data_IF_119056947767
#
_entry.id   IF_119056947767
#
_cell.length_a   1.000
_cell.length_b   1.000
_cell.length_c   1.000
_cell.angle_alpha   90.00
_cell.angle_beta   90.00
_cell.angle_gamma   90.00
#
_symmetry.space_group_name_H-M   'P 1'
#
loop_
_entity.id
_entity.type
_entity.pdbx_description
1 polymer ?
#
# COMPACT_ATOMS: atom_id res chain seq x y z
N UNK A 1 -16.98 -3.03 -15.76
CA UNK A 1 -15.79 -3.35 -17.04
C UNK A 1 -14.96 -2.56 -16.68
N UNK A 2 -13.70 -2.44 -15.85
CA UNK A 2 -12.82 -0.84 -16.15
C UNK A 2 -11.52 -1.44 -17.26
N UNK A 3 -11.77 -0.86 -18.57
CA UNK A 3 -11.32 -0.98 -19.74
C UNK A 3 -9.72 -0.78 -19.06
N UNK A 4 -8.55 -1.57 -19.56
CA UNK A 4 -7.30 -1.71 -19.37
C UNK A 4 -6.60 -0.51 -19.99
N UNK A 5 -5.66 0.12 -19.45
CA UNK A 5 -5.25 1.49 -19.95
C UNK A 5 -4.34 0.86 -21.20
N UNK A 6 -4.14 1.88 -21.91
CA UNK A 6 -3.48 2.18 -23.49
C UNK A 6 -1.66 2.00 -23.09
N UNK A 7 -1.37 0.39 -23.28
CA UNK A 7 -0.12 -0.14 -23.00
C UNK A 7 1.08 1.31 -23.13
N UNK A 8 0.70 2.07 -24.48
CA UNK A 8 1.81 3.06 -24.81
C UNK A 8 1.31 4.24 -23.65
N UNK A 9 1.00 4.32 -22.79
CA UNK A 9 0.53 5.68 -21.88
C UNK A 9 1.44 5.92 -21.03
N UNK A 10 1.82 6.79 -20.51
CA UNK A 10 3.09 6.51 -19.12
C UNK A 10 2.48 6.32 -18.01
N UNK A 11 2.49 5.31 -17.10
CA UNK A 11 2.19 4.96 -15.78
C UNK A 11 2.48 5.43 -14.61
N UNK A 12 4.21 5.32 -14.67
CA UNK A 12 4.64 5.54 -13.97
C UNK A 12 5.81 6.76 -14.44
N UNK A 13 6.17 8.12 -13.64
CA UNK A 13 7.35 8.92 -13.64
C UNK A 13 7.99 9.17 -12.60
N UNK A 14 9.57 9.37 -13.09
CA UNK A 14 9.90 9.41 -11.65
C UNK A 14 11.73 10.14 -12.09
N UNK A 15 11.56 11.62 -11.81
CA UNK A 15 12.73 12.30 -12.60
C UNK A 15 12.56 12.25 -13.91
N UNK A 16 13.55 11.77 -14.27
CA UNK A 16 13.91 11.91 -16.32
C UNK A 16 13.02 10.17 -16.79
N UNK A 17 13.12 9.20 -15.61
CA UNK A 17 12.55 7.69 -15.97
C UNK A 17 10.93 7.67 -16.24
N UNK A 18 11.01 7.08 -16.73
CA UNK A 18 9.32 7.08 -17.45
C UNK A 18 9.26 5.56 -17.86
N UNK A 19 7.96 4.80 -17.21
CA UNK A 19 7.90 3.71 -17.41
C UNK A 19 6.00 3.96 -18.26
N UNK A 20 5.68 3.09 -19.29
CA UNK A 20 4.35 2.95 -20.24
C UNK A 20 3.78 1.94 -19.27
N UNK A 21 2.84 1.86 -19.27
CA UNK A 21 1.80 1.01 -18.46
C UNK A 21 2.31 -0.65 -18.91
N UNK A 22 2.33 -0.60 -20.89
CA UNK A 22 3.07 -2.24 -21.27
C UNK A 22 4.21 -2.14 -20.57
N UNK A 23 5.40 -1.24 -20.71
CA UNK A 23 6.97 -1.70 -19.71
C UNK A 23 6.88 -1.71 -18.51
N UNK A 24 5.94 -1.58 -17.89
CA UNK A 24 5.37 -1.62 -16.60
C UNK A 24 5.24 -2.72 -16.51
N UNK A 25 4.15 -3.53 -16.73
CA UNK A 25 3.15 -4.46 -16.58
C UNK A 25 3.91 -5.84 -17.27
N UNK A 26 5.47 -5.53 -17.94
CA UNK A 26 6.75 -6.33 -18.81
C UNK A 26 7.57 -6.52 -16.96
N UNK A 27 7.81 -5.58 -16.64
CA UNK A 27 9.21 -5.71 -15.87
C UNK A 27 8.19 -6.15 -14.74
N UNK A 28 7.16 -5.78 -14.06
CA UNK A 28 6.25 -6.75 -13.11
C UNK A 28 6.42 -8.32 -13.67
N UNK A 29 6.10 -8.66 -14.48
CA UNK A 29 5.56 -10.15 -15.06
C UNK A 29 7.28 -10.61 -15.13
N UNK A 30 8.20 -9.92 -15.16
CA UNK A 30 9.71 -10.20 -14.78
C UNK A 30 9.62 -10.37 -13.73
N UNK A 31 9.63 -9.22 -12.37
CA UNK A 31 9.95 -9.84 -11.45
C UNK A 31 9.04 -11.54 -10.44
N UNK A 32 7.95 -11.69 -11.41
CA UNK A 32 7.18 -12.66 -10.63
C UNK A 32 8.12 -14.09 -11.15
N UNK A 33 8.50 -13.94 -12.93
CA UNK A 33 9.94 -14.67 -13.18
C UNK A 33 11.04 -15.39 -11.96
N UNK A 34 11.14 -14.13 -11.05
CA UNK A 34 12.63 -13.52 -10.45
C UNK A 34 12.17 -14.52 -9.45
N UNK A 35 10.78 -14.36 -8.94
CA UNK A 35 10.18 -14.62 -7.59
C UNK A 35 10.15 -16.33 -7.20
N UNK A 36 9.32 -16.90 -8.89
CA UNK A 36 9.66 -17.96 -8.98
C UNK A 36 10.58 -18.57 -8.86
N UNK A 37 11.70 -18.24 -9.49
CA UNK A 37 13.22 -19.05 -9.64
C UNK A 37 13.69 -19.36 -8.55
N UNK A 38 13.30 -18.02 -7.23
CA UNK A 38 13.93 -18.05 -5.94
C UNK A 38 12.84 -18.90 -4.99
N UNK A 39 11.66 -19.62 -5.72
CA UNK A 39 10.86 -20.50 -4.56
C UNK A 39 9.67 -19.88 -4.32
N UNK A 40 9.92 -18.67 -4.84
CA UNK A 40 8.11 -17.92 -4.03
C UNK A 40 6.96 -19.07 -4.41
N UNK A 41 6.10 -19.53 -3.90
CA UNK A 41 5.03 -19.90 -4.29
C UNK A 41 3.42 -18.70 -4.23
N UNK A 42 2.62 -19.12 -4.79
CA UNK A 42 1.32 -18.15 -4.76
C UNK A 42 1.05 -18.33 -3.15
N UNK A 43 0.71 -17.33 -2.42
CA UNK A 43 0.27 -17.22 -0.75
C UNK A 43 1.33 -16.80 -0.16
N UNK A 44 2.91 -17.02 -0.77
CA UNK A 44 3.64 -16.55 0.33
C UNK A 44 4.14 -15.10 0.41
N UNK A 45 4.50 -14.68 1.54
CA UNK A 45 4.41 -13.39 1.64
C UNK A 45 6.01 -12.83 1.25
N UNK A 46 6.08 -11.63 0.40
CA UNK A 46 7.20 -11.18 0.77
C UNK A 46 7.38 -9.44 0.76
N UNK A 47 8.58 -9.29 1.47
CA UNK A 47 8.68 -7.61 1.66
C UNK A 47 9.01 -6.90 0.60
N UNK A 48 8.49 -5.54 0.80
CA UNK A 48 8.96 -4.26 0.16
C UNK A 48 9.54 -3.50 0.99
N UNK A 49 10.39 -3.13 1.04
CA UNK A 49 11.20 -2.03 2.05
C UNK A 49 11.96 -0.48 0.60
N UNK A 50 11.66 -0.87 0.17
CA UNK A 50 11.70 0.19 -1.03
C UNK A 50 11.41 1.72 -0.49
N UNK A 51 11.70 2.69 -1.20
CA UNK A 51 10.82 4.75 -1.27
C UNK A 51 10.03 4.24 -2.77
N UNK A 52 9.50 6.14 -2.15
CA UNK A 52 8.60 5.75 -3.73
C UNK A 52 9.38 6.58 -5.18
N UNK A 53 9.85 4.98 -5.61
CA UNK A 53 10.37 4.90 -6.54
C UNK A 53 9.76 3.82 -7.62
N UNK A 54 10.10 3.86 -9.01
CA UNK A 54 9.42 3.11 -9.70
C UNK A 54 9.86 1.26 -9.09
N UNK A 55 10.63 1.02 -8.57
CA UNK A 55 11.26 -0.24 -8.21
C UNK A 55 10.27 -0.73 -7.63
N UNK A 56 9.95 0.12 -6.37
CA UNK A 56 8.95 -0.16 -5.38
C UNK A 56 7.85 -0.44 -5.86
N UNK A 57 6.89 0.13 -7.48
CA UNK A 57 5.89 -0.25 -7.98
C UNK A 57 6.19 -1.86 -8.44
N UNK A 58 6.88 -1.65 -9.44
CA UNK A 58 6.95 -3.01 -9.98
C UNK A 58 7.47 -4.18 -9.22
N UNK A 59 8.42 -3.77 -8.22
CA UNK A 59 8.38 -5.18 -7.41
C UNK A 59 6.86 -5.29 -6.09
N UNK A 60 6.05 -4.52 -6.22
CA UNK A 60 4.70 -4.70 -5.42
C UNK A 60 3.66 -4.88 -6.22
N UNK A 61 3.75 -4.96 -7.97
CA UNK A 61 2.94 -5.48 -8.71
C UNK A 61 3.51 -7.20 -9.23
N UNK A 62 4.85 -7.16 -9.36
CA UNK A 62 5.57 -8.54 -9.80
C UNK A 62 5.54 -9.34 -8.40
N UNK A 63 5.09 -9.37 -7.69
CA UNK A 63 4.80 -10.20 -5.72
C UNK A 63 3.66 -10.22 -6.26
N UNK A 64 2.04 -9.57 -6.54
CA UNK A 64 1.18 -10.11 -6.92
C UNK A 64 0.52 -10.68 -7.97
N UNK A 65 1.39 -10.13 -9.08
CA UNK A 65 1.54 -10.96 -10.54
C UNK A 65 1.97 -12.50 -10.04
N UNK A 66 3.00 -12.64 -9.62
CA UNK A 66 3.39 -14.28 -8.96
C UNK A 66 1.89 -15.03 -8.16
N UNK A 67 1.24 -14.10 -7.55
CA UNK A 67 0.00 -14.47 -6.83
C UNK A 67 0.96 -14.30 -5.81
N UNK A 68 1.46 -13.72 -4.92
CA UNK A 68 2.45 -13.87 -4.19
C UNK A 68 1.26 -12.62 -3.10
N UNK A 69 1.90 -12.27 -1.73
CA UNK A 69 1.21 -11.65 -0.81
C UNK A 69 2.64 -10.35 -0.65
N UNK A 70 1.93 -9.18 -0.97
CA UNK A 70 3.17 -8.35 -0.94
C UNK A 70 3.19 -7.67 0.33
N UNK A 71 4.26 -7.22 1.26
CA UNK A 71 3.96 -7.02 2.76
C UNK A 71 4.72 -5.53 2.57
N UNK A 72 4.54 -4.01 2.44
CA UNK A 72 4.95 -2.87 2.22
C UNK A 72 5.40 -2.70 3.46
N UNK A 73 6.59 -2.30 3.23
CA UNK A 73 7.90 -1.68 4.72
C UNK A 73 8.20 -0.41 4.70
N UNK A 74 8.41 0.37 5.96
CA UNK A 74 9.05 1.37 5.84
C UNK A 74 10.72 1.52 5.55
N UNK A 75 11.08 2.19 4.65
CA UNK A 75 12.66 2.03 4.49
C UNK A 75 13.64 2.36 5.60
N UNK A 76 13.16 3.18 6.59
CA UNK A 76 13.89 3.43 8.21
C UNK A 76 13.47 2.74 9.16
N UNK A 77 13.00 1.32 8.73
CA UNK A 77 13.10 0.52 10.38
C UNK A 77 14.45 -0.15 10.60
N UNK A 78 14.52 -0.20 11.52
CA UNK A 78 15.26 -1.05 12.29
C UNK A 78 15.98 -1.94 12.21
N UNK A 79 16.63 -3.16 12.01
CA UNK A 79 16.94 -4.40 12.09
C UNK A 79 15.83 -5.50 12.55
N UNK A 80 16.25 -4.89 14.12
CA UNK A 80 15.06 -5.71 15.31
C UNK A 80 13.64 -5.28 14.25
N UNK A 81 13.05 -4.40 14.11
CA UNK A 81 11.63 -4.23 13.52
C UNK A 81 11.81 -4.92 11.77
N UNK A 82 12.66 -4.89 11.34
CA UNK A 82 12.53 -5.36 10.05
C UNK A 82 12.10 -7.24 10.21
N UNK A 83 12.99 -7.90 11.22
CA UNK A 83 12.76 -8.82 11.92
C UNK A 83 11.43 -9.08 12.03
N UNK A 84 11.05 -8.56 13.20
CA UNK A 84 9.59 -8.48 13.43
C UNK A 84 8.45 -8.35 12.29
N UNK A 85 8.48 -7.24 11.51
CA UNK A 85 7.91 -7.52 10.10
C UNK A 85 7.63 -8.35 9.39
N UNK A 86 9.57 -9.18 8.86
CA UNK A 86 9.00 -10.32 8.28
C UNK A 86 8.44 -11.67 9.36
N UNK A 87 9.21 -11.86 10.06
CA UNK A 87 8.30 -12.78 11.35
C UNK A 87 6.93 -12.90 11.63
N UNK A 88 6.53 -11.47 11.90
CA UNK A 88 5.09 -11.39 11.91
C UNK A 88 4.06 -11.75 10.76
N UNK A 89 4.92 -11.71 9.14
CA UNK A 89 4.04 -11.75 8.29
C UNK A 89 4.24 -13.11 7.62
N UNK A 90 5.16 -13.70 8.25
CA UNK A 90 5.91 -15.08 7.50
C UNK A 90 6.66 -14.68 6.30
N UNK A 91 6.93 -13.45 5.79
CA UNK A 91 7.78 -12.97 4.51
C UNK A 91 9.28 -13.85 4.41
N UNK A 92 9.27 -14.64 3.45
CA UNK A 92 10.47 -15.44 3.22
C UNK A 92 11.31 -14.80 2.23
N UNK A 93 11.62 -13.74 1.61
CA UNK A 93 12.02 -12.62 1.34
C UNK A 93 11.64 -11.14 1.17
N UNK A 94 12.90 -10.23 0.82
CA UNK A 94 12.77 -8.86 0.77
C UNK A 94 13.30 -7.76 -0.19
N UNK A 95 12.27 -7.18 -0.91
CA UNK A 95 13.37 -6.31 -1.34
C UNK A 95 13.16 -5.33 -0.67
N UNK A 96 14.80 -4.14 -0.79
CA UNK A 96 15.51 -3.66 0.28
C UNK A 96 16.07 -2.72 -0.78
N UNK A 97 16.02 -1.20 -0.43
CA UNK A 97 17.08 -0.35 -1.12
C UNK A 97 18.25 -0.07 0.11
N UNK A 98 19.78 0.08 -1.43
CA UNK A 98 20.83 -0.24 -0.92
C UNK A 98 21.03 1.19 0.00
N UNK A 99 20.19 1.82 -0.30
CA UNK A 99 20.61 2.71 1.09
C UNK A 99 19.97 2.54 2.44
N UNK A 100 19.49 1.35 2.56
CA UNK A 100 19.25 0.91 3.94
C UNK A 100 19.91 -0.29 4.27
N UNK A 101 20.60 -1.03 3.51
CA UNK A 101 21.17 -2.05 3.72
C UNK A 101 21.54 -2.83 4.59
N UNK A 102 22.44 -2.29 5.19
CA UNK A 102 22.40 -2.52 6.96
C UNK A 102 21.29 -3.50 7.79
N UNK A 103 20.17 -2.60 7.82
CA UNK A 103 19.08 -2.66 8.83
C UNK A 103 18.36 -3.81 7.98
N UNK A 104 18.27 -4.20 6.38
CA UNK A 104 17.49 -4.76 5.85
C UNK A 104 18.04 -6.06 5.68
N UNK A 105 19.40 -6.32 5.89
CA UNK A 105 20.38 -7.59 5.73
C UNK A 105 20.28 -8.04 6.70
N UNK A 106 20.51 -7.30 8.08
CA UNK A 106 20.46 -7.81 9.59
C UNK A 106 19.23 -8.62 9.95
N UNK A 107 18.01 -7.32 9.52
CA UNK A 107 17.31 -8.33 10.13
C UNK A 107 16.33 -9.74 9.16
N UNK A 108 16.77 -9.62 8.04
CA UNK A 108 16.58 -10.74 6.92
C UNK A 108 17.18 -11.94 7.33
N UNK A 109 18.60 -11.61 7.31
CA UNK A 109 19.71 -12.66 8.02
C UNK A 109 18.87 -13.77 9.13
N UNK A 110 17.99 -13.03 10.70
CA UNK A 110 17.58 -13.35 11.45
C UNK A 110 16.47 -14.62 11.14
N UNK A 111 16.06 -14.36 10.37
CA UNK A 111 15.08 -15.37 9.72
C UNK A 111 15.49 -16.54 8.48
N UNK A 112 16.17 -16.08 8.17
CA UNK A 112 17.09 -16.84 6.96
C UNK A 112 16.48 -16.19 5.40
N UNK A 113 15.47 -15.32 4.95
CA UNK A 113 14.81 -14.46 4.59
C UNK A 113 15.69 -13.80 3.22
N UNK A 114 15.62 -14.11 2.36
CA UNK A 114 16.14 -13.95 0.76
C UNK A 114 16.32 -12.40 0.73
N UNK A 115 16.79 -11.46 0.61
CA UNK A 115 17.04 -10.01 1.06
C UNK A 115 17.95 -9.15 -0.64
N UNK A 116 16.99 -9.09 -1.35
CA UNK A 116 18.05 -8.27 -2.73
C UNK A 116 17.71 -6.88 -2.66
N UNK A 117 18.78 -6.30 -2.83
CA UNK A 117 19.31 -4.73 -2.78
C UNK A 117 18.70 -4.21 -3.73
N UNK A 118 18.02 -3.85 -3.86
CA UNK A 118 17.59 -3.06 -5.03
C UNK A 118 17.06 -1.75 -4.89
N UNK A 119 17.81 -0.77 -6.28
CA UNK A 119 16.90 0.73 -6.52
C UNK A 119 16.66 0.03 -8.32
N UNK A 120 15.96 1.76 -9.14
CA UNK A 120 15.48 1.29 -10.29
C UNK A 120 16.45 1.19 -11.40
N UNK A 121 18.26 1.25 -11.20
CA UNK A 121 18.98 0.26 -12.17
C UNK A 121 19.03 -0.73 -11.84
N UNK A 122 19.34 -1.30 -10.58
CA UNK A 122 19.87 -2.63 -10.23
C UNK A 122 18.30 -3.28 -10.09
N UNK A 123 17.09 -3.08 -9.92
CA UNK A 123 15.90 -3.85 -10.49
C UNK A 123 16.15 -4.12 -11.52
N UNK A 124 16.15 -3.00 -12.49
CA UNK A 124 16.09 -3.33 -14.11
C UNK A 124 17.40 -4.61 -14.25
N UNK A 125 18.55 -4.38 -13.87
CA UNK A 125 19.42 -5.36 -14.71
C UNK A 125 18.96 -7.17 -13.74
N UNK A 126 18.58 -6.71 -12.53
CA UNK A 126 18.11 -8.09 -11.85
C UNK A 126 17.17 -8.74 -12.87
N UNK A 127 16.74 -8.19 -13.64
CA UNK A 127 14.84 -8.66 -14.54
C UNK A 127 15.44 -8.76 -16.00
N UNK A 128 16.56 -8.19 -16.58
CA UNK A 128 16.59 -7.71 -17.76
C UNK A 128 16.65 -9.35 -18.73
N UNK A 129 17.15 -10.40 -18.04
CA UNK A 129 17.33 -11.35 -18.79
C UNK A 129 16.16 -12.70 -18.33
N UNK A 130 15.38 -11.90 -17.57
CA UNK A 130 14.30 -13.11 -17.07
C UNK A 130 13.28 -13.20 -18.06
N UNK A 131 12.46 -14.12 -18.90
CA UNK A 131 11.47 -14.35 -19.71
C UNK A 131 9.92 -13.69 -18.61
N UNK A 132 9.24 -12.84 -19.38
CA UNK A 132 8.29 -12.11 -18.69
C UNK A 132 7.04 -12.94 -18.62
N UNK A 133 6.54 -13.35 -17.48
CA UNK A 133 5.01 -14.41 -17.11
C UNK A 133 4.13 -13.57 -18.45
N UNK A 134 3.17 -14.78 -18.90
CA UNK A 134 2.45 -14.51 -19.63
C UNK A 134 1.30 -13.86 -18.90
N UNK A 135 0.87 -14.59 -18.01
CA UNK A 135 -0.43 -14.26 -17.50
C UNK A 135 0.23 -14.20 -16.05
N UNK A 136 -0.78 -13.11 -14.91
CA UNK A 136 -0.92 -13.08 -13.68
C UNK A 136 -0.97 -14.96 -12.90
N UNK A 137 -0.50 -15.13 -12.12
CA UNK A 137 -1.02 -16.17 -11.55
C UNK A 137 -2.33 -16.15 -10.62
N UNK A 138 -3.36 -16.66 -10.88
CA UNK A 138 -4.60 -16.51 -10.72
C UNK A 138 -5.17 -16.66 -9.00
N UNK A 139 -5.36 -15.91 -8.67
CA UNK A 139 -6.26 -16.04 -7.08
C UNK A 139 -7.19 -15.40 -6.93
N UNK A 140 -7.93 -16.31 -6.09
CA UNK A 140 -9.30 -15.78 -5.68
C UNK A 140 -10.06 -14.40 -4.87
N UNK A 141 -10.74 -13.58 -4.73
CA UNK A 141 -10.93 -12.51 -4.59
C UNK A 141 -11.04 -12.40 -2.60
N UNK A 142 -11.19 -13.54 -2.39
CA UNK A 142 -10.96 -13.76 -0.97
C UNK A 142 -9.30 -13.99 -0.50
N UNK A 143 -8.79 -13.98 -1.59
CA UNK A 143 -6.94 -14.49 -1.11
C UNK A 143 -6.18 -13.10 -0.63
N UNK A 144 -5.26 -13.06 0.53
CA UNK A 144 -4.61 -11.67 0.65
C UNK A 144 -4.09 -11.61 -0.12
N UNK A 145 -3.56 -10.15 -0.66
CA UNK A 145 -3.13 -9.87 -1.67
C UNK A 145 -2.16 -9.32 -0.75
N UNK A 146 -2.24 -8.05 -0.09
CA UNK A 146 -1.03 -7.07 0.83
C UNK A 146 -1.48 -7.40 2.27
N UNK A 147 -0.12 -7.03 2.80
CA UNK A 147 -0.46 -7.35 4.60
C UNK A 147 0.31 -5.51 4.89
N UNK A 148 -0.46 -4.72 5.50
CA UNK A 148 -0.31 -3.67 5.56
C UNK A 148 -0.03 -3.32 7.24
N UNK A 149 0.69 -3.32 7.72
CA UNK A 149 1.04 -3.00 9.24
C UNK A 149 0.78 -1.72 9.38
N UNK A 150 0.21 -1.86 10.95
CA UNK A 150 -0.32 -0.29 11.16
C UNK A 150 -0.02 -0.09 12.93
N UNK A 151 0.66 1.22 12.79
CA UNK A 151 1.06 1.90 14.24
C UNK A 151 -0.22 1.58 15.24
N UNK A 152 -0.79 0.46 15.40
CA UNK A 152 -1.92 0.88 16.49
C UNK A 152 -1.49 1.71 17.83
N UNK A 153 -2.62 2.34 18.59
CA UNK A 153 -2.43 2.86 19.81
C UNK A 153 -1.98 1.98 21.16
N UNK A 154 -1.86 0.57 20.92
CA UNK A 154 -1.38 -0.10 22.07
C UNK A 154 -0.49 -1.42 21.32
N UNK A 155 1.03 -1.36 21.57
CA UNK A 155 1.81 -2.30 21.40
C UNK A 155 2.51 -2.38 19.75
N UNK A 156 3.06 -3.42 19.71
CA UNK A 156 3.62 -3.25 18.56
C UNK A 156 2.79 -3.10 17.14
N UNK A 157 3.00 -3.21 16.18
CA UNK A 157 2.21 -2.91 15.02
C UNK A 157 1.84 -3.85 14.29
N UNK A 158 0.40 -4.10 13.98
CA UNK A 158 -0.29 -5.29 13.73
C UNK A 158 -0.39 -5.41 12.11
N UNK A 159 -0.51 -6.19 11.42
CA UNK A 159 -0.67 -6.51 10.03
C UNK A 159 -2.27 -6.78 9.85
N UNK A 160 -2.68 -5.91 9.18
CA UNK A 160 -4.02 -5.92 8.52
C UNK A 160 -3.79 -6.49 6.83
N UNK A 161 -4.37 -8.08 7.19
CA UNK A 161 -4.50 -8.30 5.63
C UNK A 161 -5.95 -8.07 5.01
N UNK A 162 -5.32 -7.49 3.89
CA UNK A 162 -6.08 -6.75 2.49
C UNK A 162 -6.67 -8.16 1.30
N UNK A 163 -7.12 -8.35 1.10
CA UNK A 163 -7.79 -9.54 0.42
C UNK A 163 -7.31 -8.40 -1.85
N UNK A 164 -7.60 -9.43 -2.56
CA UNK A 164 -7.69 -9.06 -3.57
C UNK A 164 -8.84 -7.83 -4.26
N UNK A 165 -10.07 -8.76 -3.60
CA UNK A 165 -11.97 -7.89 -4.03
C UNK A 165 -10.90 -6.60 -3.16
N UNK A 166 -10.92 -6.50 -1.48
CA UNK A 166 -10.67 -5.47 -0.82
C UNK A 166 -10.09 -4.17 -1.39
N UNK A 167 -8.95 -4.75 -1.93
CA UNK A 167 -8.05 -3.86 -2.64
C UNK A 167 -8.75 -3.37 -3.95
N UNK A 168 -9.09 -3.95 -4.57
CA UNK A 168 -9.35 -3.51 -5.85
C UNK A 168 -10.59 -2.57 -5.52
N UNK A 169 -11.47 -3.16 -4.89
CA UNK A 169 -12.52 -1.86 -4.37
C UNK A 169 -12.17 -0.89 -3.67
N UNK A 170 -11.28 -1.11 -2.61
CA UNK A 170 -11.06 0.48 -1.84
C UNK A 170 -10.04 1.26 -3.09
N UNK A 171 -9.54 0.99 -4.31
CA UNK A 171 -9.08 1.81 -5.35
C UNK A 171 -10.23 2.43 -6.01
N UNK A 172 -10.72 1.36 -6.59
CA UNK A 172 -12.02 1.69 -7.54
C UNK A 172 -12.63 2.43 -6.53
N UNK A 173 -13.40 2.67 -5.49
CA UNK A 173 -13.87 3.84 -4.66
C UNK A 173 -13.51 5.13 -4.77
N UNK A 174 -11.51 5.19 -4.54
CA UNK A 174 -10.99 6.18 -4.40
C UNK A 174 -10.99 6.36 -5.66
N UNK A 175 -10.91 5.85 -7.19
CA UNK A 175 -11.00 6.35 -8.38
C UNK A 175 -12.26 7.17 -8.37
N UNK A 176 -13.17 6.51 -8.38
CA UNK A 176 -15.32 6.86 -8.51
C UNK A 176 -15.28 7.93 -7.47
N UNK A 177 -15.01 8.03 -6.37
CA UNK A 177 -15.65 8.72 -5.38
C UNK A 177 -15.19 10.05 -4.54
N UNK A 178 -13.85 9.49 -4.56
CA UNK A 178 -12.55 9.80 -3.48
C UNK A 178 -11.77 11.47 -4.49
N UNK A 179 -11.28 10.46 -5.26
CA UNK A 179 -10.44 11.48 -6.22
C UNK A 179 -10.83 11.67 -7.64
N UNK A 180 -12.04 11.12 -8.27
CA UNK A 180 -11.87 11.07 -9.22
C UNK A 180 -11.19 11.46 -10.55
N UNK A 181 -10.31 10.19 -10.38
CA UNK A 181 -8.98 10.01 -11.83
C UNK A 181 -9.57 9.79 -12.71
N UNK A 182 -9.03 10.36 -13.87
CA UNK A 182 -9.04 9.85 -15.21
C UNK A 182 -8.25 9.54 -15.71
N UNK A 183 -7.76 8.66 -16.87
CA UNK A 183 -6.93 8.77 -18.25
C UNK A 183 -5.70 9.81 -17.88
N UNK A 184 -6.53 10.86 -18.20
CA UNK A 184 -5.57 11.95 -18.30
C UNK A 184 -5.00 12.73 -17.23
N UNK A 185 -5.12 12.42 -16.09
CA UNK A 185 -4.86 12.77 -14.83
C UNK A 185 -3.54 12.30 -14.92
N UNK A 186 -2.77 13.34 -13.59
CA UNK A 186 -1.35 13.13 -13.59
C UNK A 186 -1.37 13.39 -11.95
N UNK A 187 -0.97 12.04 -11.69
CA UNK A 187 -1.19 12.18 -9.30
C UNK A 187 0.27 11.81 -9.13
N UNK A 188 0.28 13.03 -8.16
CA UNK A 188 1.15 13.76 -7.15
C UNK A 188 1.56 12.15 -6.45
N UNK A 189 2.59 11.17 -6.27
CA UNK A 189 2.92 9.75 -5.32
C UNK A 189 3.60 10.66 -4.75
N UNK A 190 3.49 11.72 -3.92
CA UNK A 190 5.09 12.59 -2.38
C UNK A 190 4.17 11.44 -1.33
N UNK A 191 3.04 10.60 -1.16
CA UNK A 191 3.22 9.96 0.20
C UNK A 191 3.73 8.72 0.50
N UNK A 192 3.96 7.85 1.08
CA UNK A 192 4.73 6.87 1.18
C UNK A 192 3.59 5.71 0.42
N UNK A 193 4.25 5.42 -0.17
CA UNK A 193 3.64 4.24 -0.71
C UNK A 193 3.34 2.78 -0.12
N UNK A 194 4.34 3.00 1.38
CA UNK A 194 4.56 1.84 2.50
C UNK A 194 3.12 1.97 2.98
N UNK A 195 2.05 2.99 2.91
CA UNK A 195 1.29 3.45 4.01
C UNK A 195 -0.20 3.12 3.46
N UNK A 196 -0.89 2.98 3.61
CA UNK A 196 -2.43 2.57 3.16
C UNK A 196 -3.23 3.85 2.23
N UNK A 197 -3.03 4.69 2.48
CA UNK A 197 -3.39 6.56 1.63
C UNK A 197 -2.49 6.62 0.30
N UNK A 198 -1.05 6.26 0.45
CA UNK A 198 0.09 6.59 -0.79
C UNK A 198 -0.31 5.09 -1.80
N UNK A 199 -0.47 3.69 -1.04
CA UNK A 199 -0.80 2.91 -1.70
C UNK A 199 -2.08 2.76 -2.12
N UNK A 200 -3.28 3.06 -2.12
CA UNK A 200 -4.33 2.80 -2.32
C UNK A 200 -4.75 3.79 -3.24
N UNK A 201 -5.18 5.20 -2.60
CA UNK A 201 -5.05 6.17 -3.38
C UNK A 201 -4.40 6.51 -4.53
N UNK A 202 -2.95 6.82 -4.25
CA UNK A 202 -1.84 6.99 -5.25
C UNK A 202 -2.03 5.82 -6.29
N UNK A 203 -1.33 4.79 -5.96
CA UNK A 203 -0.42 3.79 -6.60
C UNK A 203 -1.78 2.83 -7.06
N UNK A 204 -2.25 2.34 -6.71
CA UNK A 204 -3.77 0.93 -7.19
C UNK A 204 -4.82 1.94 -7.86
N UNK A 205 -5.02 3.26 -7.23
CA UNK A 205 -5.95 4.14 -7.89
C UNK A 205 -5.56 4.89 -9.42
N UNK A 206 -4.52 4.80 -9.64
CA UNK A 206 -3.46 5.55 -10.72
C UNK A 206 -3.59 4.27 -11.60
N UNK A 207 -3.34 3.57 -11.43
CA UNK A 207 -2.96 2.06 -12.20
C UNK A 207 -4.86 2.25 -12.64
N UNK A 208 -5.70 1.32 -11.88
CA UNK A 208 -7.13 1.43 -12.16
C UNK A 208 -7.57 2.32 -13.13
N UNK A 209 -7.54 3.27 -13.12
CA UNK A 209 -7.80 4.80 -13.93
C UNK A 209 -7.14 5.15 -14.78
N UNK A 210 -5.89 4.40 -15.20
CA UNK A 210 -5.01 4.74 -16.29
C UNK A 210 -4.36 6.21 -16.27
N UNK A 211 -3.73 6.58 -15.17
CA UNK A 211 -4.08 7.69 -14.68
C UNK A 211 -1.89 7.45 -14.73
N UNK A 212 -1.13 8.61 -15.11
CA UNK A 212 0.25 8.61 -14.67
C UNK A 212 0.46 9.04 -13.30
N UNK A 213 1.19 8.09 -12.29
CA UNK A 213 1.77 8.44 -10.95
C UNK A 213 3.57 8.93 -11.11
N UNK A 214 3.18 10.63 -11.02
CA UNK A 214 4.77 10.73 -10.72
C UNK A 214 5.47 10.96 -9.29
N UNK A 215 6.37 10.24 -8.74
CA UNK A 215 6.61 9.55 -8.10
C UNK A 215 7.97 10.86 -7.44
N UNK A 216 8.15 11.02 -6.14
CA UNK A 216 9.02 11.73 -5.04
C UNK A 216 9.68 10.99 -4.28
N UNK A 217 11.03 10.13 -4.51
CA UNK A 217 11.61 9.49 -3.05
C UNK A 217 10.64 9.71 -1.77
N UNK A 218 11.04 10.92 -1.40
CA UNK A 218 10.53 11.69 -0.16
C UNK A 218 10.23 12.61 -0.17
N UNK A 219 8.98 12.94 0.60
CA UNK A 219 8.42 14.49 0.14
C UNK A 219 9.25 15.88 0.95
N UNK A 220 9.81 16.21 -0.25
CA UNK A 220 10.36 17.68 -0.57
C UNK A 220 9.15 18.75 -0.88
N UNK A 221 9.27 19.81 -0.25
CA UNK A 221 8.09 21.35 -0.79
C UNK A 221 8.83 21.57 -1.61
N UNK A 222 10.70 21.82 -2.19
CA UNK A 222 10.47 22.42 -3.53
C UNK A 222 10.79 21.46 -4.54
N UNK A 223 10.86 20.18 -4.07
CA UNK A 223 11.37 19.19 -5.30
C UNK A 223 9.69 18.59 -5.86
N UNK A 224 8.88 18.55 -4.70
CA UNK A 224 7.23 18.56 -4.96
C UNK A 224 6.59 19.46 -5.66
N UNK A 225 7.16 20.96 -5.79
CA UNK A 225 6.57 22.24 -6.67
C UNK A 225 7.32 21.85 -7.62
N UNK A 226 8.37 21.79 -7.89
CA UNK A 226 9.52 21.63 -9.61
C UNK A 226 8.45 20.55 -10.36
N UNK A 227 8.19 19.27 -9.77
CA UNK A 227 7.37 18.04 -10.06
C UNK A 227 5.99 18.17 -10.97
N UNK A 228 5.38 19.11 -9.52
CA UNK A 228 3.77 19.40 -10.34
C UNK A 228 4.12 20.45 -11.19
N UNK A 229 5.08 21.40 -11.34
CA UNK A 229 5.38 22.45 -12.57
C UNK A 229 5.45 21.16 -13.94
N UNK A 230 6.48 20.47 -14.00
CA UNK A 230 7.27 19.52 -15.24
C UNK A 230 6.44 19.00 -15.56
N UNK A 231 5.22 17.83 -14.82
CA UNK A 231 4.82 17.24 -15.00
C UNK A 231 3.16 17.53 -15.56
N UNK A 232 2.81 18.77 -15.18
CA UNK A 232 1.61 19.47 -14.88
C UNK A 232 0.75 18.58 -14.17
N UNK A 233 0.79 17.80 -12.78
CA UNK A 233 0.64 17.36 -12.00
C UNK A 233 -0.89 17.95 -11.99
N UNK A 234 -2.34 17.26 -12.57
CA UNK A 234 -3.79 17.61 -12.20
C UNK A 234 -3.82 17.19 -11.07
N UNK A 235 -3.77 15.97 -9.99
CA UNK A 235 -4.42 15.62 -8.72
C UNK A 235 -3.00 15.87 -8.12
N UNK A 236 -3.24 16.27 -6.54
CA UNK A 236 -2.86 16.54 -5.50
C UNK A 236 -3.05 15.67 -4.52
N UNK A 237 -2.13 14.44 -4.07
CA UNK A 237 -2.50 14.24 -2.94
C UNK A 237 -1.67 14.33 -1.63
N UNK A 238 -2.23 14.66 -0.34
CA UNK A 238 -1.30 15.22 0.52
C UNK A 238 -1.70 15.21 1.70
N UNK A 239 -0.97 15.16 2.76
CA UNK A 239 -1.20 14.64 4.16
C UNK A 239 -0.80 16.50 5.18
N UNK A 240 -1.55 16.73 6.39
CA UNK A 240 -2.00 17.81 6.77
C UNK A 240 -0.38 18.85 7.03
N UNK A 241 1.11 17.96 6.86
CA UNK A 241 2.33 18.30 6.59
C UNK A 241 2.42 18.64 5.54
N UNK A 242 2.34 17.84 4.66
CA UNK A 242 2.64 18.79 3.11
C UNK A 242 1.78 19.54 2.72
N UNK A 243 0.41 19.67 2.91
CA UNK A 243 -0.79 19.93 1.88
C UNK A 243 -0.56 22.25 2.25
N UNK A 244 -0.43 22.83 3.43
CA UNK A 244 0.25 23.80 3.66
C UNK A 244 1.35 24.58 2.81
N UNK A 245 2.18 23.99 2.69
CA UNK A 245 3.48 24.44 2.51
C UNK A 245 3.55 24.46 0.48
N UNK A 246 2.63 23.22 -0.25
CA UNK A 246 2.58 23.50 -1.57
C UNK A 246 1.56 24.25 -1.87
N UNK A 247 0.32 25.01 -0.81
CA UNK A 247 -0.13 25.81 -0.98
C UNK A 247 -0.46 27.53 -0.90
N UNK A 248 1.42 27.59 -0.66
CA UNK A 248 1.59 29.32 -0.37
C UNK A 248 2.18 29.48 -2.06
N UNK A 249 2.41 29.09 -2.70
CA UNK A 249 2.82 29.31 -3.55
C UNK A 249 2.29 30.39 -5.19
N UNK A 250 2.65 30.96 -5.53
CA UNK A 250 1.92 32.15 -6.20
C UNK A 250 1.75 31.63 -7.82
N UNK A 251 0.78 30.90 -8.47
CA UNK A 251 0.11 30.90 -9.77
C UNK A 251 -0.86 30.61 -10.25
N UNK A 252 -1.26 31.00 -11.46
CA UNK A 252 -2.44 31.16 -11.68
C UNK A 252 -3.56 29.20 -12.06
N UNK A 253 -4.97 29.49 -11.61
CA UNK A 253 -6.09 28.59 -11.27
C UNK A 253 -5.99 27.53 -12.56
N UNK A 254 -5.81 26.25 -12.16
CA UNK A 254 -5.96 25.72 -13.76
C UNK A 254 -7.23 24.46 -12.73
N UNK A 255 -8.57 24.67 -13.80
CA UNK A 255 -9.33 24.38 -13.16
C UNK A 255 -9.53 22.86 -13.77
N UNK A 256 -8.64 21.90 -13.99
CA UNK A 256 -8.50 20.69 -13.46
C UNK A 256 -7.97 20.16 -12.24
N UNK A 257 -7.44 21.00 -11.87
CA UNK A 257 -6.65 20.86 -10.34
C UNK A 257 -6.98 20.37 -9.01
N UNK A 258 -7.03 19.07 -8.96
CA UNK A 258 -8.06 18.38 -7.49
C UNK A 258 -7.02 18.36 -6.22
N UNK A 259 -7.55 18.23 -5.39
CA UNK A 259 -6.32 18.09 -3.95
C UNK A 259 -7.50 16.89 -3.45
N UNK A 260 -6.40 15.97 -2.48
CA UNK A 260 -6.88 15.08 -1.61
C UNK A 260 -5.96 14.82 -0.54
N UNK A 261 -6.90 14.76 0.44
CA UNK A 261 -6.63 14.61 2.06
C UNK A 261 -6.55 13.55 2.87
N UNK A 262 -5.58 12.88 2.96
CA UNK A 262 -6.39 11.29 4.20
C UNK A 262 -6.36 11.58 5.63
N UNK A 263 -6.94 13.05 6.05
CA UNK A 263 -6.90 13.43 7.61
C UNK A 263 -7.86 14.44 7.30
N UNK A 264 -8.55 14.91 8.64
CA UNK A 264 -9.04 16.22 8.57
C UNK A 264 -8.77 17.72 8.84
N UNK A 265 -7.74 17.95 7.30
CA UNK A 265 -6.92 19.29 7.80
C UNK A 265 -7.86 20.60 7.60
N UNK A 266 -7.51 21.71 8.18
CA UNK A 266 -8.36 22.78 8.07
C UNK A 266 -7.48 23.35 6.98
N UNK A 267 -6.42 22.95 6.22
CA UNK A 267 -6.29 23.32 4.89
C UNK A 267 -6.80 23.17 4.00
N UNK A 268 -8.02 22.47 3.90
CA UNK A 268 -8.99 22.61 2.42
C UNK A 268 -9.90 23.47 2.80
N UNK A 269 -9.80 24.60 3.74
CA UNK A 269 -10.02 26.59 3.69
C UNK A 269 -9.15 26.81 2.65
N UNK A 270 -7.91 26.98 2.63
CA UNK A 270 -6.89 28.01 2.25
C UNK A 270 -6.78 27.50 0.89
N UNK A 271 -7.09 26.39 0.45
CA UNK A 271 -6.31 25.92 -1.30
C UNK A 271 -7.98 25.47 -1.73
N UNK A 272 -9.47 26.60 -1.35
CA UNK A 272 -10.03 26.46 -2.05
C UNK A 272 -10.01 27.03 -3.51
N UNK A 273 -9.47 28.40 -3.68
CA UNK A 273 -9.46 29.23 -4.38
C UNK A 273 -8.26 28.55 -5.63
N UNK A 274 -7.96 27.19 -5.83
CA UNK A 274 -6.63 26.70 -6.20
C UNK A 274 -6.92 24.92 -6.33
N UNK A 275 -7.90 24.47 -6.15
CA UNK A 275 -7.84 23.24 -6.10
C UNK A 275 -9.61 22.89 -5.76
N UNK A 276 -10.10 22.14 -6.36
CA UNK A 276 -11.64 21.97 -5.90
C UNK A 276 -11.80 20.76 -4.66
N UNK A 277 -11.95 20.81 -3.99
CA UNK A 277 -12.07 20.13 -2.39
C UNK A 277 -13.02 18.31 -2.76
N UNK A 278 -12.47 17.32 -2.34
CA UNK A 278 -12.95 16.33 -3.20
C UNK A 278 -12.64 15.23 -1.97
N UNK A 279 -13.29 15.49 -0.37
CA UNK A 279 -13.55 14.73 0.18
C UNK A 279 -12.44 13.78 1.58
N UNK A 280 -12.69 13.81 2.46
CA UNK A 280 -12.21 13.13 3.41
C UNK A 280 -11.77 11.47 4.15
N UNK A 281 -11.16 11.21 4.39
CA UNK A 281 -11.31 9.21 4.97
C UNK A 281 -10.13 9.89 6.10
N UNK A 282 -11.00 8.93 7.11
CA UNK A 282 -9.90 8.56 8.36
C UNK A 282 -9.08 7.33 8.35
N UNK A 283 -8.22 7.27 9.21
CA UNK A 283 -6.91 5.68 8.74
C UNK A 283 -7.33 4.67 9.61
N UNK A 284 -8.89 4.35 9.98
CA UNK A 284 -9.17 2.91 10.60
C UNK A 284 -10.57 2.56 10.70
N UNK A 285 -11.30 3.26 9.42
CA UNK A 285 -12.75 2.38 9.68
C UNK A 285 -13.05 1.75 8.52
N UNK A 286 -13.87 0.73 9.24
CA UNK A 286 -14.69 -0.52 8.58
C UNK A 286 -15.45 0.51 7.49
N UNK A 287 -16.00 0.20 6.32
CA UNK A 287 -16.90 0.48 5.76
C UNK A 287 -18.31 0.17 5.94
N UNK A 288 -18.64 0.70 7.16
CA UNK A 288 -20.00 0.61 7.93
C UNK A 288 -20.94 1.42 7.94
N UNK A 289 -20.32 3.23 7.70
CA UNK A 289 -21.12 4.12 7.75
C UNK A 289 -20.60 4.78 6.28
N UNK A 290 -21.30 4.66 5.41
CA UNK A 290 -21.61 5.81 4.43
C UNK A 290 -23.30 5.50 4.64
N UNK A 291 -24.05 6.34 4.98
CA UNK A 291 -24.84 6.73 5.48
C UNK A 291 -25.62 7.97 4.58
N UNK A 292 -26.04 7.42 3.47
CA UNK A 292 -26.74 8.16 2.73
C UNK A 292 -26.97 7.39 1.48
N UNK A 293 -28.13 6.37 1.27
CA UNK A 293 -28.19 5.51 0.43
C UNK A 293 -30.37 5.23 0.53
N UNK A 294 -30.83 5.59 -0.33
CA UNK A 294 -32.40 5.44 -0.34
C UNK A 294 -32.79 4.02 -0.17
N UNK A 295 -33.60 4.02 1.32
CA UNK A 295 -33.87 2.56 2.38
C UNK A 295 -34.30 1.31 1.03
N UNK A 296 -33.43 0.11 1.54
CA UNK A 296 -33.88 -0.84 1.28
C UNK A 296 -33.78 -2.02 2.41
N UNK A 297 -34.41 -3.11 2.51
CA UNK A 297 -34.96 -3.17 3.89
C UNK A 297 -33.66 -3.61 4.99
N UNK A 298 -34.25 -3.82 6.17
CA UNK A 298 -33.12 -3.77 7.28
C UNK A 298 -32.92 -5.19 7.43
N UNK A 299 -31.75 -5.37 7.38
CA UNK A 299 -31.17 -6.54 7.65
C UNK A 299 -30.38 -6.54 9.18
N UNK A 300 -31.47 -7.34 10.39
CA UNK A 300 -30.98 -7.47 11.60
C UNK A 300 -29.68 -8.25 12.19
N UNK A 301 -28.79 -7.75 12.25
CA UNK A 301 -27.96 -8.95 12.74
C UNK A 301 -28.33 -9.84 14.11
N UNK A 302 -28.23 -11.61 13.88
CA UNK A 302 -28.31 -11.86 15.52
C UNK A 302 -26.63 -11.84 15.88
N UNK A 303 -26.93 -11.20 16.91
CA UNK A 303 -26.22 -10.96 18.01
C UNK A 303 -25.44 -12.91 18.46
N UNK A 304 -24.49 -13.22 17.97
CA UNK A 304 -24.29 -14.76 18.67
C UNK A 304 -23.62 -14.15 20.39
N UNK A 305 -23.96 -14.43 21.20
CA UNK A 305 -23.79 -13.68 22.20
C UNK A 305 -22.61 -15.00 23.12
N UNK A 306 -21.63 -14.78 23.19
CA UNK A 306 -20.87 -15.69 23.75
C UNK A 306 -21.14 -15.73 25.50
N UNK A 307 -21.57 -16.80 25.76
CA UNK A 307 -21.80 -17.26 27.04
C UNK A 307 -20.65 -17.55 27.95
N UNK A 308 -20.54 -16.60 28.96
CA UNK A 308 -18.89 -17.31 29.72
C UNK A 308 -19.83 -18.89 30.77
N UNK A 309 -18.75 -19.07 30.99
CA UNK A 309 -18.87 -20.03 32.23
C UNK A 309 -18.86 -20.98 32.77
N UNK A 310 -19.24 -21.91 32.61
CA UNK A 310 -19.42 -23.35 33.14
C UNK A 310 -17.80 -23.42 33.99
N UNK A 311 -17.42 -24.11 34.98
CA UNK A 311 -18.27 -24.41 36.21
C UNK A 311 -17.10 -25.89 36.71
N UNK A 312 -15.90 -25.46 37.03
CA UNK A 312 -14.96 -25.93 37.59
C UNK A 312 -15.20 -25.92 39.09
N UNK A 313 -15.97 -26.60 39.83
CA UNK A 313 -16.18 -26.80 41.49
C UNK A 313 -14.81 -27.31 42.06
N UNK A 314 -14.33 -26.28 43.05
CA UNK A 314 -13.44 -26.55 44.20
C UNK A 314 -13.67 -26.45 45.58
N UNK A 315 -14.77 -27.52 45.68
CA UNK A 315 -15.41 -27.43 47.38
C UNK A 315 -14.21 -27.77 47.86
N UNK A 316 -13.41 -26.71 49.12
CA UNK A 316 -12.64 -26.75 50.03
C UNK A 316 -13.28 -27.38 51.31
N UNK A 317 -13.24 -28.48 51.93
CA UNK A 317 -13.52 -29.11 53.20
C UNK A 317 -12.26 -29.62 53.67
N UNK A 318 -12.23 -29.10 54.93
CA UNK A 318 -10.87 -29.61 56.36
C UNK A 318 -11.51 -30.62 56.74
N UNK A 319 -10.44 -31.70 57.59
CA UNK A 319 -9.94 -32.65 59.00
C UNK A 319 -10.93 -33.61 58.43
N UNK A 320 -9.89 -34.32 58.61
CA UNK A 320 -9.46 -35.73 59.83
C UNK A 320 -8.40 -36.38 59.67
N UNK A 321 -7.58 -36.25 61.08
CA UNK A 321 -6.39 -37.54 61.47
C UNK A 321 -7.40 -39.07 61.06
N UNK A 322 -6.35 -39.86 61.00
CA UNK A 322 -6.09 -40.81 61.40
C UNK A 322 -5.52 -42.25 61.07
N UNK A 323 -4.53 -42.42 61.43
CA UNK A 323 -3.86 -44.22 60.89
C UNK A 323 -3.99 -45.17 59.99
N UNK A 324 -3.02 -45.21 60.31
CA UNK A 324 -2.06 -47.16 60.24
C UNK A 324 -2.22 -48.17 58.97
N UNK A 325 -1.69 -48.28 58.25
CA UNK A 325 -1.04 -49.92 58.03
C UNK A 325 0.20 -49.56 57.42
#
# INVERSE_FOLDING_TARGET
MHRKPSPQRIALRFDDLQFTFGEFDAAAARVATLLERAGVEPGDRVGVMLPNTPAFAIAFYGIMYRGAVAVPMNPLLKAREVSYYLSNSGAKALFAAPAFADEAIAGAAELGAQCWLVDDARLAMLIEDLPAQERPVSRGDDDVAIILHTSGTTGKPKGAMLTHASLGRNAEVSVRTLIQTGPDDVVMGCLPLFHVFGLTCGLNASVIAGATLTLIPRFDPRKALEVIERDAVTVFQGCRRCTPRCCAWPRRPNPRRRAACGSASPVARRCRSRFSPNSKQPSAAPFSRVTDCPRAPRWRPSIIRSDRAGGFDRHTDRRRTAAGR
#
